data_IF_298284193301
#
_entry.id   IF_298284193301
#
_cell.length_a   1.000
_cell.length_b   1.000
_cell.length_c   1.000
_cell.angle_alpha   90.00
_cell.angle_beta   90.00
_cell.angle_gamma   90.00
#
_symmetry.space_group_name_H-M   'P 1'
#
loop_
_entity.id
_entity.type
_entity.pdbx_description
1 polymer ?
#
# COMPACT_ATOMS: atom_id res chain seq x y z
N UNK A 1 -11.24 26.08 10.11
CA UNK A 1 -12.79 25.66 9.43
C UNK A 1 -12.66 25.77 8.08
N UNK A 2 -12.73 24.28 6.96
CA UNK A 2 -12.22 24.54 5.74
C UNK A 2 -13.83 25.38 4.82
N UNK A 3 -13.28 25.67 4.14
CA UNK A 3 -14.70 26.54 3.22
C UNK A 3 -15.10 25.33 2.49
N UNK A 4 -16.18 24.80 2.42
CA UNK A 4 -16.92 24.10 1.60
C UNK A 4 -17.52 24.52 0.40
N UNK A 5 -16.91 24.37 -0.79
CA UNK A 5 -17.47 24.88 -2.05
C UNK A 5 -18.37 24.09 -2.55
N UNK A 6 -19.65 24.31 -1.69
CA UNK A 6 -21.06 23.85 -2.36
C UNK A 6 -21.89 24.93 -2.13
N UNK A 7 -21.96 24.77 -3.76
CA UNK A 7 -23.35 25.93 -3.69
C UNK A 7 -24.38 25.55 -2.91
N UNK A 8 -25.61 27.02 -3.42
CA UNK A 8 -26.47 27.22 -2.25
C UNK A 8 -27.67 26.13 -2.84
N UNK A 9 -27.58 25.82 -3.90
CA UNK A 9 -28.32 24.71 -4.86
C UNK A 9 -28.41 23.59 -4.42
N UNK A 10 -27.33 23.34 -3.90
CA UNK A 10 -27.20 21.44 -3.96
C UNK A 10 -27.23 21.23 -2.30
N UNK A 11 -27.67 22.24 -1.13
CA UNK A 11 -27.69 22.16 -0.26
C UNK A 11 -29.43 21.60 0.11
N UNK A 12 -29.95 21.86 -0.98
CA UNK A 12 -31.60 20.86 -0.25
C UNK A 12 -31.75 19.92 -0.81
N UNK A 13 -31.06 18.94 -2.30
CA UNK A 13 -30.47 17.79 -2.03
C UNK A 13 -30.55 17.24 -1.19
N UNK A 14 -29.07 17.93 -0.86
CA UNK A 14 -28.30 16.68 0.30
C UNK A 14 -29.27 16.52 1.68
N UNK A 15 -30.01 17.92 2.18
CA UNK A 15 -30.74 17.11 3.00
C UNK A 15 -32.24 16.74 2.76
N UNK A 16 -32.59 16.44 1.64
CA UNK A 16 -33.98 15.47 1.25
C UNK A 16 -33.20 14.05 1.46
N UNK A 17 -32.01 13.49 0.86
CA UNK A 17 -31.46 12.09 0.79
C UNK A 17 -30.96 11.98 2.07
N UNK A 18 -30.96 13.26 2.85
CA UNK A 18 -30.23 12.45 4.78
C UNK A 18 -31.38 11.79 5.48
N UNK A 19 -30.68 10.69 5.77
CA UNK A 19 -31.71 10.36 6.87
C UNK A 19 -31.70 10.30 8.17
N UNK A 20 -32.75 10.13 9.45
CA UNK A 20 -32.45 10.83 10.71
C UNK A 20 -31.21 10.56 11.45
N UNK A 21 -30.54 11.45 11.96
CA UNK A 21 -29.31 11.63 12.80
C UNK A 21 -27.81 11.24 12.27
N UNK A 22 -28.06 11.19 10.91
CA UNK A 22 -27.08 11.26 10.21
C UNK A 22 -26.47 12.77 10.06
N UNK A 23 -25.10 12.86 9.91
CA UNK A 23 -24.57 14.37 9.76
C UNK A 23 -23.71 14.03 7.95
N UNK A 24 -23.83 15.13 7.44
CA UNK A 24 -23.08 14.96 5.88
C UNK A 24 -21.75 15.81 6.38
N UNK A 25 -21.08 14.97 4.65
CA UNK A 25 -19.89 16.20 5.06
C UNK A 25 -19.63 16.10 3.03
N UNK A 26 -19.54 17.11 2.66
CA UNK A 26 -18.86 17.16 1.31
C UNK A 26 -17.31 17.46 1.38
N UNK A 27 -16.40 16.79 0.50
CA UNK A 27 -15.11 16.98 -0.11
C UNK A 27 -15.07 18.36 0.05
N UNK A 28 -13.83 18.56 -0.25
CA UNK A 28 -12.96 19.79 -0.70
C UNK A 28 -12.98 20.06 -1.72
N UNK A 29 -13.47 19.24 -2.47
CA UNK A 29 -13.15 19.66 -4.51
C UNK A 29 -14.23 19.13 -5.31
N UNK A 30 -14.25 19.74 -6.54
CA UNK A 30 -15.42 19.49 -7.26
C UNK A 30 -14.97 17.96 -7.84
N UNK A 31 -15.79 16.89 -8.59
CA UNK A 31 -14.96 15.96 -9.68
C UNK A 31 -15.44 16.25 -10.97
N UNK A 32 -14.20 16.90 -11.87
CA UNK A 32 -15.17 16.73 -12.83
C UNK A 32 -15.09 15.89 -14.16
N UNK A 33 -16.53 15.49 -14.82
CA UNK A 33 -16.42 14.37 -15.47
C UNK A 33 -17.19 14.46 -16.45
N UNK A 34 -16.43 14.29 -17.51
CA UNK A 34 -17.15 14.88 -19.33
C UNK A 34 -17.70 16.30 -19.15
N UNK A 35 -17.03 17.11 -18.80
CA UNK A 35 -17.44 18.07 -18.39
C UNK A 35 -18.33 18.66 -17.66
N UNK A 36 -18.86 18.04 -17.45
CA UNK A 36 -19.78 18.50 -15.81
C UNK A 36 -18.98 17.95 -14.57
N UNK A 37 -19.73 19.43 -13.97
CA UNK A 37 -18.71 18.81 -12.23
C UNK A 37 -20.13 18.63 -11.48
N UNK A 38 -19.35 17.55 -10.38
CA UNK A 38 -20.11 16.84 -8.92
C UNK A 38 -19.41 16.78 -8.30
N UNK A 39 -20.34 16.83 -7.26
CA UNK A 39 -20.39 16.63 -5.37
C UNK A 39 -20.05 15.42 -4.82
N UNK A 40 -19.04 15.32 -4.55
CA UNK A 40 -19.64 13.76 -3.64
C UNK A 40 -19.77 13.87 -2.04
N UNK A 41 -21.04 13.69 -1.59
CA UNK A 41 -21.07 14.19 -0.50
C UNK A 41 -21.44 12.46 0.65
N UNK A 42 -20.70 12.49 1.53
CA UNK A 42 -20.91 11.37 2.21
C UNK A 42 -21.63 11.46 3.51
N UNK A 43 -22.81 10.36 4.00
CA UNK A 43 -23.39 10.72 5.16
C UNK A 43 -22.78 9.69 6.09
N UNK A 44 -22.72 10.35 7.27
CA UNK A 44 -22.05 9.56 8.72
C UNK A 44 -22.74 9.36 10.08
N UNK A 45 -23.28 8.44 10.79
CA UNK A 45 -23.57 8.41 11.82
C UNK A 45 -23.08 9.25 12.95
N UNK A 46 -23.82 9.11 14.28
CA UNK A 46 -22.35 9.83 15.56
C UNK A 46 -21.28 8.23 15.80
N UNK A 47 -21.39 7.67 15.42
CA UNK A 47 -20.41 7.02 15.44
C UNK A 47 -18.90 6.63 14.27
N UNK A 48 -19.26 7.92 12.95
CA UNK A 48 -17.89 8.20 12.21
C UNK A 48 -18.43 6.94 10.82
N UNK A 49 -19.22 6.17 10.73
CA UNK A 49 -19.39 5.06 9.67
C UNK A 49 -20.05 5.69 8.59
N UNK A 50 -19.48 5.53 7.32
CA UNK A 50 -20.81 6.20 6.37
C UNK A 50 -21.57 5.37 6.20
N UNK A 51 -23.06 5.73 5.79
CA UNK A 51 -24.05 4.95 5.89
C UNK A 51 -24.97 5.38 4.28
N UNK A 52 -23.80 6.42 3.55
CA UNK A 52 -24.90 7.14 2.31
C UNK A 52 -23.91 7.52 1.45
N UNK A 53 -23.75 7.54 0.19
CA UNK A 53 -22.94 8.37 -0.75
C UNK A 53 -24.03 8.92 -1.55
N UNK A 54 -23.69 10.39 -1.72
CA UNK A 54 -24.83 10.97 -2.75
C UNK A 54 -24.06 11.20 -4.14
N UNK A 55 -24.02 11.61 -5.06
CA UNK A 55 -23.24 12.36 -6.41
C UNK A 55 -24.40 13.10 -7.02
N UNK A 56 -24.03 14.47 -7.07
CA UNK A 56 -25.27 15.49 -7.12
C UNK A 56 -24.32 16.80 -7.84
N UNK A 57 -24.50 17.10 -9.56
CA UNK A 57 -23.75 17.89 -10.19
C UNK A 57 -24.03 19.47 -9.22
N UNK A 58 -22.98 20.25 -9.94
CA UNK A 58 -22.91 21.44 -8.87
C UNK A 58 -24.09 22.21 -8.81
N UNK A 59 -24.65 22.22 -9.88
CA UNK A 59 -26.41 22.91 -10.55
C UNK A 59 -27.42 22.63 -9.47
N UNK A 60 -26.89 20.99 -8.56
CA UNK A 60 -28.18 20.76 -7.21
C UNK A 60 -29.04 19.39 -8.20
N UNK A 61 -28.62 19.07 -9.42
CA UNK A 61 -29.52 18.00 -10.01
C UNK A 61 -28.69 16.55 -9.31
N UNK A 62 -29.20 15.31 -8.98
CA UNK A 62 -28.87 13.66 -8.87
C UNK A 62 -28.38 13.71 -10.11
N UNK A 63 -26.99 12.85 -9.85
CA UNK A 63 -26.50 12.05 -10.90
C UNK A 63 -27.12 10.58 -10.93
N UNK A 64 -27.76 10.54 -12.72
CA UNK A 64 -28.14 9.57 -13.01
C UNK A 64 -27.01 8.03 -12.20
N UNK A 65 -28.05 6.68 -11.98
CA UNK A 65 -27.21 5.97 -11.40
C UNK A 65 -25.92 5.24 -11.91
N UNK A 66 -25.98 5.25 -13.23
CA UNK A 66 -25.14 4.56 -13.93
C UNK A 66 -24.14 5.77 -13.96
N UNK A 67 -23.77 6.92 -13.96
CA UNK A 67 -23.13 7.71 -14.09
C UNK A 67 -22.20 8.15 -12.62
N UNK A 68 -23.03 8.00 -11.85
CA UNK A 68 -22.86 8.45 -10.62
C UNK A 68 -22.44 6.90 -9.85
N UNK A 69 -22.24 5.55 -10.28
CA UNK A 69 -21.78 4.54 -10.24
C UNK A 69 -20.17 4.70 -10.51
N UNK A 70 -19.83 5.35 -11.18
CA UNK A 70 -18.39 5.43 -12.35
C UNK A 70 -17.32 6.23 -11.37
N UNK A 71 -18.62 7.62 -10.91
CA UNK A 71 -18.16 8.46 -10.54
C UNK A 71 -17.77 8.79 -9.20
N UNK A 72 -18.48 7.65 -8.33
CA UNK A 72 -18.77 7.15 -6.83
C UNK A 72 -16.93 6.38 -6.81
N UNK A 73 -16.70 5.44 -7.69
CA UNK A 73 -15.88 4.47 -8.32
C UNK A 73 -14.48 5.51 -8.16
N UNK A 74 -14.20 6.32 -9.04
CA UNK A 74 -13.16 7.33 -9.18
C UNK A 74 -13.03 8.03 -8.04
N UNK A 75 -14.21 8.35 -7.49
CA UNK A 75 -13.69 9.54 -6.28
C UNK A 75 -13.21 8.27 -5.02
N UNK A 76 -14.00 7.23 -4.87
CA UNK A 76 -13.64 6.52 -3.58
C UNK A 76 -11.99 5.37 -3.80
N UNK A 77 -11.43 5.59 -4.63
CA UNK A 77 -10.30 5.12 -5.32
C UNK A 77 -9.35 6.00 -5.09
N UNK A 78 -9.55 7.64 -5.46
CA UNK A 78 -8.69 8.41 -5.61
C UNK A 78 -8.86 8.39 -3.88
N UNK A 79 -9.58 8.88 -2.71
CA UNK A 79 -9.59 9.07 -1.74
C UNK A 79 -8.84 7.85 -0.67
N UNK A 80 -9.00 6.94 -1.28
CA UNK A 80 -8.48 5.68 -0.53
C UNK A 80 -6.91 5.98 -0.97
N UNK A 81 -6.61 5.92 -2.03
CA UNK A 81 -5.47 6.27 -2.04
C UNK A 81 -4.97 7.25 -1.07
N UNK A 82 -5.21 8.75 -1.68
CA UNK A 82 -4.74 9.86 -0.81
C UNK A 82 -4.75 9.60 1.06
N UNK A 83 -5.80 9.35 1.46
CA UNK A 83 -6.45 9.08 2.72
C UNK A 83 -5.64 7.78 3.94
N UNK A 84 -6.16 6.58 2.69
CA UNK A 84 -5.76 5.29 3.48
C UNK A 84 -3.82 5.22 3.20
N UNK A 85 -3.58 5.07 1.85
CA UNK A 85 -2.10 4.73 1.86
C UNK A 85 -1.62 5.87 2.24
N UNK A 86 -1.43 6.82 2.62
CA UNK A 86 -0.14 8.06 2.87
C UNK A 86 -0.31 7.70 4.63
N UNK A 87 -1.11 6.87 4.99
CA UNK A 87 -1.16 6.41 6.39
C UNK A 87 -0.67 5.15 6.63
N UNK A 88 -0.83 4.67 6.12
CA UNK A 88 -0.03 2.87 5.92
C UNK A 88 1.43 3.43 5.19
N UNK A 89 1.67 3.84 4.17
CA UNK A 89 3.10 4.58 3.79
C UNK A 89 3.48 5.18 4.46
N UNK A 90 3.35 6.12 5.42
CA UNK A 90 4.15 6.66 6.50
C UNK A 90 4.48 5.73 7.35
N UNK A 91 4.15 4.27 7.48
CA UNK A 91 4.64 3.55 8.96
C UNK A 91 5.38 2.78 8.25
N UNK A 92 5.57 2.43 6.60
CA UNK A 92 6.59 2.01 5.51
C UNK A 92 7.72 2.45 5.42
N UNK A 93 7.46 3.63 5.31
CA UNK A 93 8.69 4.85 4.89
C UNK A 93 9.99 4.82 5.92
N UNK A 94 9.34 4.87 7.59
CA UNK A 94 10.05 4.95 8.05
C UNK A 94 10.75 3.63 8.82
N UNK A 95 10.57 2.63 7.78
CA UNK A 95 11.65 1.46 7.85
C UNK A 95 13.11 1.80 7.97
N UNK A 96 13.91 1.23 8.74
CA UNK A 96 15.36 1.59 8.78
C UNK A 96 15.74 1.08 7.40
N UNK A 97 16.20 1.50 6.55
CA UNK A 97 17.19 0.86 5.21
C UNK A 97 18.62 0.45 6.03
N UNK A 98 19.31 1.15 6.65
CA UNK A 98 20.45 0.83 7.45
C UNK A 98 21.00 -0.85 8.16
N UNK A 99 19.64 -1.27 7.99
CA UNK A 99 20.09 -2.89 8.38
C UNK A 99 20.33 -3.90 7.22
N UNK A 100 19.71 -3.30 6.42
CA UNK A 100 20.05 -4.02 4.76
C UNK A 100 21.26 -3.67 4.41
N UNK A 101 21.56 -2.66 4.67
CA UNK A 101 23.25 -2.19 4.26
C UNK A 101 24.44 -2.27 4.90
N UNK A 102 23.70 -2.68 6.47
CA UNK A 102 24.67 -3.51 7.50
C UNK A 102 25.06 -4.73 7.07
N UNK A 103 23.78 -5.58 7.16
CA UNK A 103 23.69 -6.90 6.82
C UNK A 103 24.54 -7.22 5.36
N UNK A 104 24.49 -6.87 4.17
CA UNK A 104 25.56 -6.72 2.77
C UNK A 104 26.68 -6.27 3.39
N UNK A 105 27.27 -5.50 3.80
CA UNK A 105 28.42 -5.47 4.31
C UNK A 105 29.11 -6.21 5.14
N UNK A 106 28.38 -6.52 6.28
CA UNK A 106 28.58 -7.74 7.12
C UNK A 106 28.58 -9.57 6.39
N UNK A 107 28.15 -9.75 5.75
CA UNK A 107 28.05 -10.41 4.47
C UNK A 107 29.62 -10.20 3.86
N UNK A 108 29.94 -9.33 3.20
CA UNK A 108 31.02 -8.99 2.44
C UNK A 108 32.65 -8.69 3.35
N UNK A 109 32.43 -8.60 4.08
CA UNK A 109 33.17 -8.45 5.22
C UNK A 109 33.54 -9.93 5.92
N UNK A 110 32.83 -10.92 6.32
CA UNK A 110 32.93 -12.00 6.51
C UNK A 110 33.18 -13.14 5.77
N UNK A 111 32.83 -13.12 4.27
CA UNK A 111 33.21 -14.12 3.42
C UNK A 111 34.47 -13.74 2.54
N UNK A 112 34.84 -12.50 2.92
CA UNK A 112 36.51 -11.79 2.18
C UNK A 112 37.28 -12.72 3.11
N UNK A 113 37.45 -12.81 4.34
CA UNK A 113 38.02 -13.13 5.32
C UNK A 113 37.84 -14.56 5.80
N UNK A 114 37.13 -15.56 4.99
CA UNK A 114 37.21 -16.82 5.32
C UNK A 114 38.17 -17.89 4.57
N UNK A 115 38.77 -18.80 4.90
CA UNK A 115 39.88 -20.01 4.28
C UNK A 115 39.34 -20.98 3.89
N UNK A 116 37.62 -21.08 3.82
CA UNK A 116 37.09 -22.67 3.16
C UNK A 116 36.31 -21.95 2.09
N UNK A 117 35.83 -23.19 1.67
CA UNK A 117 34.80 -22.90 0.25
C UNK A 117 33.42 -22.66 0.36
N UNK A 118 33.05 -21.39 -0.10
CA UNK A 118 31.79 -20.68 -0.31
C UNK A 118 30.96 -20.69 -1.34
N UNK A 119 31.03 -21.80 -2.18
CA UNK A 119 30.51 -22.10 -3.40
C UNK A 119 29.16 -22.76 -2.71
N UNK A 120 29.32 -23.91 -2.06
CA UNK A 120 27.75 -24.92 -1.96
C UNK A 120 27.17 -23.68 -1.14
N UNK A 121 27.33 -22.75 -0.31
CA UNK A 121 26.20 -21.56 0.21
C UNK A 121 26.31 -20.06 -0.34
N UNK A 122 26.86 -19.84 -1.33
CA UNK A 122 26.68 -18.95 -2.64
C UNK A 122 25.67 -18.49 -2.86
N UNK A 123 24.67 -19.62 -3.59
CA UNK A 123 23.06 -19.26 -3.83
C UNK A 123 22.20 -18.55 -2.61
N UNK A 124 22.56 -19.07 -1.44
CA UNK A 124 21.70 -18.58 -0.48
C UNK A 124 22.32 -17.30 0.46
N UNK A 125 23.74 -16.96 -0.03
CA UNK A 125 23.86 -15.28 -0.03
C UNK A 125 23.82 -14.29 -1.19
N UNK A 126 23.13 -15.09 -2.15
CA UNK A 126 22.74 -13.90 -2.93
C UNK A 126 21.60 -13.41 -2.77
N UNK A 127 20.61 -14.62 -2.48
CA UNK A 127 19.30 -14.55 -2.16
C UNK A 127 19.41 -13.94 -0.84
N UNK A 128 20.15 -13.36 0.17
CA UNK A 128 20.05 -12.37 0.98
C UNK A 128 20.49 -10.85 0.48
N UNK A 129 21.82 -11.25 0.13
CA UNK A 129 21.63 -9.92 -1.23
C UNK A 129 20.97 -9.25 -1.82
N UNK A 130 20.02 -10.28 -2.50
CA UNK A 130 18.82 -9.68 -3.87
C UNK A 130 17.66 -9.40 -2.96
N UNK A 131 17.45 -10.42 -1.63
CA UNK A 131 15.95 -9.02 -0.86
C UNK A 131 16.97 -7.86 -0.45
N UNK A 132 18.31 -7.82 0.51
CA UNK A 132 18.42 -6.20 0.79
C UNK A 132 18.63 -5.36 -0.36
N UNK A 133 18.54 -5.58 -1.31
CA UNK A 133 18.49 -5.00 -2.54
C UNK A 133 17.11 -5.05 -2.81
N UNK A 134 16.12 -5.49 -2.83
CA UNK A 134 14.69 -5.31 -3.13
C UNK A 134 14.30 -4.34 -2.17
N UNK A 135 14.46 -4.64 -0.70
CA UNK A 135 14.27 -3.63 0.17
C UNK A 135 14.77 -2.38 -0.05
N UNK A 136 15.93 -1.84 -0.08
CA UNK A 136 16.68 -0.72 -0.09
C UNK A 136 15.95 -0.36 -1.63
N UNK A 137 15.86 -1.03 -2.54
CA UNK A 137 15.35 -0.15 -3.76
C UNK A 137 13.57 0.29 -3.76
N UNK A 138 12.51 -0.91 -3.14
CA UNK A 138 11.75 -0.66 -2.51
C UNK A 138 11.41 0.60 -2.04
N UNK A 139 12.79 0.77 -1.14
CA UNK A 139 12.27 2.28 -0.28
C UNK A 139 12.40 3.71 -0.65
N UNK A 140 13.48 3.61 -1.81
CA UNK A 140 13.17 4.85 -2.85
C UNK A 140 11.85 5.24 -3.82
N UNK A 141 11.44 3.74 -4.10
CA UNK A 141 10.05 4.11 -4.77
C UNK A 141 8.81 4.09 -3.79
N UNK A 142 9.00 3.74 -2.22
CA UNK A 142 8.11 4.41 -1.56
C UNK A 142 8.07 5.89 -1.33
N UNK A 143 9.52 6.33 -1.20
CA UNK A 143 9.69 7.76 -1.04
C UNK A 143 9.04 8.69 -2.32
N UNK A 144 9.46 8.45 -3.97
CA UNK A 144 8.80 9.04 -4.95
C UNK A 144 7.41 8.78 -4.77
N UNK A 145 6.45 7.46 -4.48
CA UNK A 145 5.51 7.67 -4.45
C UNK A 145 4.59 8.31 -3.40
N UNK A 146 5.39 8.82 -2.26
CA UNK A 146 4.87 9.87 -1.19
C UNK A 146 4.98 11.54 -1.68
N UNK A 147 6.06 11.90 -2.40
CA UNK A 147 6.17 12.93 -2.77
C UNK A 147 4.63 13.09 -4.25
N UNK A 148 4.64 11.87 -4.83
CA UNK A 148 3.54 12.45 -5.97
C UNK A 148 2.24 12.34 -4.88
N UNK A 149 1.98 11.67 -3.95
CA UNK A 149 0.96 11.82 -3.39
C UNK A 149 0.73 12.99 -3.05
N UNK A 150 1.01 13.54 -1.87
CA UNK A 150 1.44 14.67 -1.24
C UNK A 150 1.56 15.95 -2.46
N UNK A 151 1.85 15.81 -2.91
CA UNK A 151 2.07 16.86 -4.86
C UNK A 151 0.36 16.70 -4.98
N UNK A 152 -0.34 15.60 -5.41
CA UNK A 152 -1.30 15.57 -5.88
C UNK A 152 -2.48 15.70 -5.01
N UNK A 153 -2.30 15.84 -3.14
CA UNK A 153 -3.49 15.68 -2.51
C UNK A 153 -3.71 17.71 -2.17
N UNK A 154 -2.45 18.10 -2.56
CA UNK A 154 -2.50 19.66 -2.18
C UNK A 154 -2.16 20.41 -3.85
N UNK A 155 -2.26 19.97 -5.36
CA UNK A 155 -2.87 20.51 -6.37
C UNK A 155 -4.61 20.16 -6.07
N UNK A 156 -5.29 19.42 -6.04
CA UNK A 156 -6.75 18.56 -5.92
C UNK A 156 -7.10 19.33 -4.82
N UNK A 157 -6.82 19.19 -2.92
CA UNK A 157 -7.39 19.60 -1.99
C UNK A 157 -7.29 21.22 -1.80
N UNK A 158 -6.25 21.36 -2.18
CA UNK A 158 -5.50 23.12 -1.45
C UNK A 158 -5.39 24.11 -2.85
N UNK A 159 -5.02 23.53 -3.89
CA UNK A 159 -5.11 24.37 -5.28
C UNK A 159 -5.78 24.94 -5.85
N UNK A 160 -6.33 23.68 -6.68
CA UNK A 160 -7.23 23.76 -7.84
C UNK A 160 -8.62 23.68 -7.34
N UNK A 161 -8.78 22.92 -6.46
CA UNK A 161 -10.20 22.04 -5.81
C UNK A 161 -10.86 21.54 -6.72
N UNK A 162 -10.50 20.71 -8.02
CA UNK A 162 -11.09 19.81 -9.02
C UNK A 162 -9.65 18.49 -9.11
N UNK A 163 -10.59 17.97 -9.18
CA UNK A 163 -10.28 16.47 -9.58
C UNK A 163 -10.90 15.65 -10.82
N UNK A 164 -10.08 15.36 -11.58
CA UNK A 164 -10.42 15.04 -12.43
C UNK A 164 -10.23 13.86 -13.04
N UNK A 165 -10.68 12.80 -14.28
CA UNK A 165 -10.58 11.80 -14.60
C UNK A 165 -9.10 11.24 -14.74
N UNK A 166 -8.20 12.18 -15.05
CA UNK A 166 -6.36 11.73 -15.35
C UNK A 166 -5.68 12.18 -13.85
N UNK A 167 -6.33 12.66 -12.67
CA UNK A 167 -5.84 12.66 -11.44
C UNK A 167 -6.12 11.29 -11.06
N UNK A 168 -7.31 10.78 -11.34
CA UNK A 168 -7.54 9.37 -10.67
C UNK A 168 -6.75 8.02 -11.22
N UNK A 169 -6.74 8.30 -12.49
CA UNK A 169 -5.96 7.48 -13.56
C UNK A 169 -4.09 7.37 -12.85
N UNK A 170 -3.94 8.57 -12.85
CA UNK A 170 -2.25 8.99 -11.94
C UNK A 170 -2.14 8.15 -10.78
N UNK A 171 -2.89 8.34 -9.57
CA UNK A 171 -3.44 8.00 -8.44
C UNK A 171 -4.02 6.58 -8.09
N UNK A 172 -4.04 5.92 -9.33
CA UNK A 172 -4.79 4.03 -9.61
C UNK A 172 -3.32 3.83 -9.70
N UNK A 173 -2.56 4.22 -11.13
CA UNK A 173 -1.01 3.42 -11.24
C UNK A 173 -0.17 3.50 -10.19
N UNK A 174 -0.52 4.98 -9.03
CA UNK A 174 0.45 5.07 -8.10
C UNK A 174 0.36 4.08 -6.99
N UNK A 175 -0.95 3.79 -6.87
CA UNK A 175 -1.56 2.47 -5.30
C UNK A 175 -1.06 1.24 -6.09
N UNK A 176 -0.96 0.87 -7.35
CA UNK A 176 -0.97 -0.74 -8.22
C UNK A 176 0.73 -0.48 -7.88
N UNK A 177 1.49 0.71 -8.47
CA UNK A 177 2.71 0.72 -7.95
C UNK A 177 3.37 0.10 -6.32
N UNK A 178 2.67 1.39 -5.69
CA UNK A 178 2.65 1.16 -4.34
C UNK A 178 2.44 -0.37 -3.78
N UNK A 179 1.61 -0.97 -4.25
CA UNK A 179 1.03 -2.33 -3.54
C UNK A 179 2.31 -3.54 -4.13
N UNK A 180 2.63 -2.90 -5.35
CA UNK A 180 3.84 -3.76 -5.89
C UNK A 180 4.98 -3.95 -5.06
N UNK A 181 5.52 -2.64 -4.48
CA UNK A 181 6.63 -2.58 -4.00
C UNK A 181 6.18 -3.24 -2.40
N UNK A 182 5.48 -3.01 -1.90
CA UNK A 182 5.67 -3.56 -0.56
C UNK A 182 5.05 -5.26 -0.75
N UNK A 183 4.28 -5.69 -1.71
CA UNK A 183 3.96 -7.32 -2.03
C UNK A 183 5.10 -7.94 -2.17
N UNK A 184 6.54 -6.88 -2.88
CA UNK A 184 7.87 -7.98 -3.74
C UNK A 184 8.50 -7.91 -2.18
N UNK A 185 8.63 -6.68 -1.35
CA UNK A 185 9.81 -6.72 -0.37
C UNK A 185 9.03 -7.79 0.86
N UNK A 186 7.94 -7.77 0.87
CA UNK A 186 7.15 -8.82 1.47
C UNK A 186 7.04 -10.62 1.00
N UNK A 187 6.92 -10.97 0.10
CA UNK A 187 7.25 -12.34 -0.60
C UNK A 187 8.99 -12.45 -0.60
N UNK A 188 9.69 -11.52 -1.19
CA UNK A 188 11.31 -11.63 -1.05
C UNK A 188 11.95 -11.93 0.49
N UNK A 189 11.02 -11.41 1.17
CA UNK A 189 12.02 -11.38 2.64
C UNK A 189 11.63 -12.93 3.06
N UNK A 190 10.60 -13.58 2.75
CA UNK A 190 9.51 -14.38 3.31
C UNK A 190 10.77 -15.50 2.33
N UNK A 191 10.70 -15.21 1.28
CA UNK A 191 11.74 -16.61 0.40
C UNK A 191 12.94 -16.38 0.95
N UNK A 192 13.35 -15.96 1.50
CA UNK A 192 15.02 -15.61 2.28
C UNK A 192 14.87 -16.26 3.51
N UNK A 193 13.86 -16.26 4.09
CA UNK A 193 14.17 -17.18 5.50
C UNK A 193 14.90 -18.47 5.57
N UNK A 194 14.67 -19.24 4.65
CA UNK A 194 15.26 -20.83 4.44
C UNK A 194 17.13 -20.57 4.28
N UNK A 195 16.81 -19.29 3.58
CA UNK A 195 18.89 -19.22 2.92
C UNK A 195 19.20 -18.69 3.99
N UNK A 196 18.61 -17.79 4.86
CA UNK A 196 19.10 -17.09 5.95
C UNK A 196 19.98 -18.51 7.02
N UNK A 197 18.69 -19.69 7.14
CA UNK A 197 19.10 -20.51 8.04
C UNK A 197 20.23 -21.50 7.75
N UNK A 198 20.26 -21.86 6.14
CA UNK A 198 21.20 -22.14 5.70
C UNK A 198 22.87 -21.86 5.85
N UNK A 199 22.75 -20.32 5.74
CA UNK A 199 24.14 -19.26 5.77
C UNK A 199 23.97 -19.07 7.29
N UNK A 200 23.52 -18.91 8.11
CA UNK A 200 23.70 -19.27 9.88
C UNK A 200 24.53 -20.63 10.31
N UNK A 201 23.80 -21.70 9.74
CA UNK A 201 23.94 -23.04 9.79
C UNK A 201 25.85 -23.37 9.38
N UNK A 202 25.55 -22.78 8.05
CA UNK A 202 27.26 -23.14 7.86
C UNK A 202 28.21 -22.28 8.34
N UNK A 203 28.14 -21.05 8.72
CA UNK A 203 28.66 -20.13 9.52
C UNK A 203 28.91 -20.53 10.69
N UNK A 204 28.04 -21.13 11.34
CA UNK A 204 28.30 -22.34 12.84
C UNK A 204 28.85 -23.28 12.27
N UNK A 205 28.97 -23.68 11.63
CA UNK A 205 29.81 -25.15 11.38
C UNK A 205 31.23 -24.90 10.99
N UNK A 206 31.73 -23.88 9.85
CA UNK A 206 32.94 -23.20 9.75
C UNK A 206 33.45 -22.11 10.71
N UNK A 207 33.01 -21.45 11.27
CA UNK A 207 33.72 -20.53 12.16
C UNK A 207 34.05 -20.66 13.21
N UNK A 208 35.61 -20.99 13.96
CA UNK A 208 36.18 -21.28 15.24
C UNK A 208 36.47 -20.40 15.75
N UNK A 209 36.29 -18.45 15.46
CA UNK A 209 36.49 -17.87 16.11
C UNK A 209 35.09 -17.23 16.35
N UNK A 210 34.33 -17.55 17.39
CA UNK A 210 33.11 -16.96 17.44
C UNK A 210 32.99 -15.71 18.26
N UNK A 211 34.49 -15.34 18.98
CA UNK A 211 34.85 -13.89 19.25
C UNK A 211 34.95 -12.84 18.32
N UNK A 212 34.93 -12.83 17.19
CA UNK A 212 35.27 -12.12 15.77
C UNK A 212 34.11 -10.82 15.68
N UNK A 213 33.86 -10.00 15.23
CA UNK A 213 33.57 -8.94 15.22
C UNK A 213 32.37 -9.27 14.57
N UNK A 214 32.95 -9.32 12.88
CA UNK A 214 32.23 -9.40 12.16
C UNK A 214 31.33 -10.75 12.13
N UNK A 215 31.71 -12.08 12.39
CA UNK A 215 30.43 -13.05 13.16
C UNK A 215 29.26 -12.47 14.05
N UNK A 216 29.83 -12.26 15.17
CA UNK A 216 29.00 -11.51 16.15
C UNK A 216 27.77 -10.82 15.53
N UNK A 217 28.22 -9.55 14.81
CA UNK A 217 27.63 -8.59 14.29
C UNK A 217 26.43 -9.35 12.82
N UNK A 218 26.92 -10.32 12.18
CA UNK A 218 26.60 -10.38 11.00
C UNK A 218 24.88 -11.75 11.63
N UNK A 219 25.42 -12.66 12.97
CA UNK A 219 24.62 -13.68 13.44
C UNK A 219 23.59 -13.11 13.84
N UNK A 220 23.97 -11.91 15.15
CA UNK A 220 23.05 -10.87 15.76
C UNK A 220 21.88 -10.54 14.92
N UNK A 221 22.44 -10.11 13.32
CA UNK A 221 21.45 -9.48 12.19
C UNK A 221 20.79 -10.75 11.71
N UNK A 222 21.50 -11.91 11.55
CA UNK A 222 20.17 -12.96 10.20
C UNK A 222 19.59 -12.96 11.74
N UNK A 223 20.20 -13.27 12.87
CA UNK A 223 19.10 -13.83 14.07
C UNK A 223 17.95 -13.38 14.04
N UNK A 224 17.84 -11.84 14.23
CA UNK A 224 17.02 -10.64 13.75
C UNK A 224 15.66 -11.42 12.83
N UNK A 225 16.16 -11.52 11.73
CA UNK A 225 15.19 -11.71 10.78
C UNK A 225 14.40 -13.12 10.73
N UNK A 226 15.32 -13.87 11.40
CA UNK A 226 14.44 -15.22 11.91
C UNK A 226 13.98 -15.18 12.99
N UNK A 227 13.82 -14.54 13.24
CA UNK A 227 13.53 -14.35 14.97
C UNK A 227 11.91 -14.81 15.00
N UNK A 228 11.01 -15.62 15.94
CA UNK A 228 9.98 -15.71 15.36
C UNK A 228 8.80 -15.50 15.75
N UNK A 229 8.93 -14.17 16.32
CA UNK A 229 8.04 -12.71 16.33
C UNK A 229 8.23 -12.12 14.87
N UNK A 230 9.67 -12.35 14.52
CA UNK A 230 9.67 -10.96 13.04
C UNK A 230 9.06 -12.11 11.94
N UNK A 231 8.83 -13.27 12.41
CA UNK A 231 8.56 -14.28 10.61
C UNK A 231 7.11 -13.93 11.19
N UNK A 232 6.35 -14.28 12.35
CA UNK A 232 4.84 -13.80 12.28
C UNK A 232 4.39 -12.76 12.01
N UNK A 233 5.26 -11.84 11.87
CA UNK A 233 4.59 -10.42 12.14
C UNK A 233 4.25 -10.28 10.11
N UNK A 234 5.76 -11.03 9.71
CA UNK A 234 5.60 -11.01 8.09
C UNK A 234 4.68 -11.70 7.63
N UNK A 235 4.16 -12.74 8.08
CA UNK A 235 3.40 -13.65 7.40
C UNK A 235 1.94 -13.13 8.14
N UNK A 236 1.66 -12.37 8.76
CA UNK A 236 0.02 -11.73 9.19
C UNK A 236 0.01 -10.53 8.43
N UNK A 237 1.28 -9.97 8.16
CA UNK A 237 1.71 -8.39 6.88
C UNK A 237 1.05 -9.17 5.60
N UNK A 238 1.40 -9.94 5.18
CA UNK A 238 1.09 -10.67 3.84
C UNK A 238 -0.70 -11.49 3.74
N UNK A 239 -0.70 -12.55 5.45
CA UNK A 239 -2.37 -12.50 5.02
C UNK A 239 -3.25 -11.80 5.39
N UNK A 240 -2.75 -10.96 5.30
CA UNK A 240 -3.67 -9.73 5.73
C UNK A 240 -3.46 -8.51 4.55
N UNK A 241 -3.07 -8.97 3.75
CA UNK A 241 -2.28 -8.05 2.21
C UNK A 241 -3.73 -7.50 1.38
N UNK A 242 -4.45 -8.66 1.12
CA UNK A 242 -5.75 -9.15 0.19
C UNK A 242 -6.74 -9.47 1.36
N UNK A 243 -7.90 -8.90 1.19
CA UNK A 243 -9.04 -9.60 1.68
C UNK A 243 -9.21 -10.93 1.13
N UNK A 244 -9.35 -11.91 2.47
CA UNK A 244 -9.20 -13.19 2.73
C UNK A 244 -10.78 -13.45 1.95
N UNK A 245 -11.92 -12.65 1.55
CA UNK A 245 -13.03 -12.76 0.27
C UNK A 245 -12.51 -13.16 -0.54
N UNK A 246 -11.65 -12.59 -0.97
CA UNK A 246 -11.18 -12.34 -2.55
C UNK A 246 -9.88 -13.31 -2.63
N UNK A 247 -8.94 -13.51 -1.96
CA UNK A 247 -8.03 -14.77 -1.90
C UNK A 247 -6.44 -14.45 -1.26
N UNK A 248 -5.65 -15.17 -1.28
CA UNK A 248 -4.38 -15.12 -0.33
C UNK A 248 -2.87 -14.79 -1.33
N UNK A 249 -2.19 -14.22 -0.79
CA UNK A 249 -1.18 -14.11 -1.73
C UNK A 249 -0.17 -15.44 -1.59
N UNK A 250 -0.26 -16.18 -0.44
CA UNK A 250 0.49 -17.63 -0.53
C UNK A 250 -0.10 -18.41 -1.32
N UNK A 251 -1.48 -18.22 -2.00
CA UNK A 251 -1.49 -18.90 -3.18
C UNK A 251 -1.05 -18.42 -4.69
N UNK A 252 0.05 -17.78 -4.48
CA UNK A 252 0.29 -17.24 -5.67
C UNK A 252 1.70 -17.96 -5.88
N UNK A 253 1.63 -18.42 -7.65
CA UNK A 253 3.27 -18.84 -7.81
C UNK A 253 4.31 -17.79 -7.53
N UNK A 254 5.31 -18.52 -7.62
CA UNK A 254 6.55 -17.78 -7.26
C UNK A 254 6.92 -16.82 -8.56
N UNK A 255 7.96 -15.70 -7.69
CA UNK A 255 9.27 -15.41 -8.69
C UNK A 255 7.82 -14.27 -9.63
N UNK A 256 8.43 -13.59 -10.69
CA UNK A 256 7.81 -13.03 -11.69
C UNK A 256 6.20 -13.94 -12.09
N UNK A 257 5.60 -14.44 -12.31
CA UNK A 257 4.47 -15.20 -12.26
C UNK A 257 3.64 -14.64 -11.10
N UNK A 258 3.80 -14.76 -10.42
CA UNK A 258 3.38 -14.00 -8.59
C UNK A 258 3.47 -12.87 -8.58
N UNK A 259 4.10 -11.87 -9.09
CA UNK A 259 4.00 -10.75 -9.34
C UNK A 259 2.93 -10.35 -10.41
N UNK A 260 2.27 -10.68 -11.31
CA UNK A 260 1.47 -10.68 -12.61
C UNK A 260 -0.06 -11.21 -12.04
N UNK A 261 0.60 -12.45 -11.35
CA UNK A 261 -0.90 -12.91 -10.64
C UNK A 261 -1.26 -12.33 -9.65
N UNK A 262 -0.32 -11.55 -8.56
CA UNK A 262 -0.73 -10.49 -7.38
C UNK A 262 -1.71 -8.76 -7.84
N UNK A 263 -0.73 -8.53 -9.21
CA UNK A 263 -1.57 -7.57 -9.51
C UNK A 263 -3.17 -7.78 -10.27
N UNK A 264 -3.26 -9.09 -10.57
CA UNK A 264 -4.94 -9.59 -11.13
C UNK A 264 -5.90 -9.59 -9.79
N UNK A 265 -5.38 -9.92 -8.87
CA UNK A 265 -5.57 -10.33 -7.35
C UNK A 265 -5.91 -8.80 -6.56
N UNK A 266 -5.12 -8.26 -6.75
CA UNK A 266 -5.03 -6.55 -6.16
C UNK A 266 -6.27 -5.87 -7.06
N UNK A 267 -6.53 -5.95 -8.28
CA UNK A 267 -8.03 -5.87 -9.37
C UNK A 267 -9.19 -6.33 -8.84
N UNK A 268 -8.84 -7.43 -8.58
CA UNK A 268 -10.43 -8.04 -7.85
C UNK A 268 -10.21 -7.84 -6.60
N UNK A 269 -9.98 -7.21 -5.62
CA UNK A 269 -9.84 -6.78 -4.77
C UNK A 269 -10.72 -5.86 -4.82
N UNK A 270 -10.01 -4.75 -5.15
CA UNK A 270 -10.17 -3.14 -5.13
C UNK A 270 -11.82 -3.16 -5.96
N UNK A 271 -12.50 -4.41 -6.78
CA UNK A 271 -13.39 -4.03 -7.86
C UNK A 271 -14.66 -4.76 -6.42
N UNK A 272 -13.86 -6.22 -6.04
CA UNK A 272 -15.23 -6.48 -4.85
C UNK A 272 -15.05 -5.41 -4.00
N UNK A 273 -14.53 -4.91 -3.15
CA UNK A 273 -14.62 -3.85 -1.95
C UNK A 273 -15.42 -3.00 -2.51
N UNK A 274 -15.10 -2.22 -3.60
CA UNK A 274 -16.32 -1.44 -4.41
C UNK A 274 -18.05 -1.85 -4.22
N UNK A 275 -17.83 -3.23 -5.45
CA UNK A 275 -19.32 -3.74 -5.26
C UNK A 275 -20.12 -4.12 -4.00
N UNK A 276 -19.45 -4.55 -2.79
CA UNK A 276 -19.94 -4.94 -1.91
C UNK A 276 -20.27 -3.85 -0.48
N UNK A 277 -19.00 -3.28 -0.55
CA UNK A 277 -18.68 -2.07 0.39
C UNK A 277 -19.24 -1.04 0.33
N UNK A 278 -18.78 -0.64 -0.97
CA UNK A 278 -19.16 0.99 -1.38
C UNK A 278 -20.00 1.09 -2.00
N UNK A 279 -20.40 0.75 -2.69
CA UNK A 279 -21.73 0.48 -3.99
C UNK A 279 -22.89 0.48 -3.32
N UNK A 280 -23.15 -0.10 -2.59
CA UNK A 280 -24.78 -0.91 -1.17
C UNK A 280 -24.81 0.36 -0.18
N UNK A 281 -24.61 1.53 -0.50
CA UNK A 281 -24.07 2.73 0.22
C UNK A 281 -24.39 3.78 -0.83
N UNK A 282 -24.48 3.85 -2.08
CA UNK A 282 -24.59 4.72 -2.94
C UNK A 282 -26.27 5.06 -3.32
N UNK A 283 -26.46 6.38 -2.56
CA UNK A 283 -28.35 6.99 -3.28
C UNK A 283 -29.07 7.08 -4.18
N UNK A 284 -28.20 7.67 -5.14
CA UNK A 284 -28.29 8.35 -6.65
C UNK A 284 -29.65 7.03 -6.99
#
# INVERSE_FOLDING_TARGET
>A
MQTTILSQIVKPQIKRHKRMFEKYQCFNYIFRYKNNDYHYVAYYTSKKSVKGILIVTKDGTIAERNEAIKICRMINNYNNLIVSASRKLYVELNRPTEVMYHTKRWLELYFNDVNYDIDPIKPDIDQIYYSADTFINGQKQLLEINDFLVKSDKDVRLTNHILTEEHVKEAEQVLSEYSLVIHKQGVTQWETIDSIKKVLKFIEENESNSNKKEYKSLRKQLLNYIHPRNIKRLQMSLDNYIDKRVGSVFDLPKGEAGIEAFKELDQKETEYCFQHDILPLLRN
#
